data_IF_111846094759
#
_entry.id   IF_111846094759
#
_cell.length_a   1.000
_cell.length_b   1.000
_cell.length_c   1.000
_cell.angle_alpha   90.00
_cell.angle_beta   90.00
_cell.angle_gamma   90.00
#
_symmetry.space_group_name_H-M   'P 1'
#
loop_
_entity.id
_entity.type
_entity.pdbx_description
1 polymer ?
#
# COMPACT_ATOMS: atom_id res chain seq x y z
N UNK A 1 -3.67 9.51 18.16
CA UNK A 1 -3.95 9.59 19.69
C UNK A 1 -4.36 8.54 20.42
N UNK A 2 -5.71 7.95 19.71
CA UNK A 2 -6.29 7.16 21.04
C UNK A 2 -5.49 5.93 20.63
N UNK A 3 -4.58 5.18 19.59
CA UNK A 3 -4.06 3.96 19.37
C UNK A 3 -2.90 4.26 20.28
N UNK A 4 -2.21 5.26 21.14
CA UNK A 4 -0.80 5.54 21.51
C UNK A 4 -1.35 5.46 23.22
N UNK A 5 -2.53 6.05 23.33
CA UNK A 5 -2.84 6.42 24.70
C UNK A 5 -3.40 5.08 25.33
N UNK A 6 -4.29 3.96 24.30
CA UNK A 6 -4.57 2.96 24.88
C UNK A 6 -3.83 2.02 24.96
N UNK A 7 -2.20 1.52 24.11
CA UNK A 7 -1.15 1.00 24.01
C UNK A 7 -0.62 1.27 25.72
N UNK A 8 -0.25 2.53 25.45
CA UNK A 8 0.04 3.31 26.86
C UNK A 8 -0.40 3.00 28.18
N UNK A 9 -1.91 2.82 27.95
CA UNK A 9 -2.43 3.00 29.58
C UNK A 9 -2.64 1.27 29.81
N UNK A 10 -2.67 -0.01 28.63
CA UNK A 10 -3.18 -0.99 29.12
C UNK A 10 -1.54 -1.70 29.28
N UNK A 11 -0.65 -1.63 28.30
CA UNK A 11 0.61 -2.53 28.50
C UNK A 11 2.02 -1.46 29.15
N UNK A 12 1.45 -0.24 29.27
CA UNK A 12 2.36 1.05 29.65
C UNK A 12 3.79 0.39 28.54
N UNK A 13 3.59 0.40 27.46
CA UNK A 13 4.10 0.51 26.77
C UNK A 13 3.91 1.02 25.09
N UNK A 14 5.20 2.35 24.45
CA UNK A 14 4.96 2.80 23.37
C UNK A 14 5.21 2.19 22.06
N UNK A 15 4.32 2.66 20.89
CA UNK A 15 4.97 1.84 19.56
C UNK A 15 5.99 2.44 19.53
N UNK A 16 6.61 1.70 18.49
CA UNK A 16 7.81 1.96 18.00
C UNK A 16 8.14 2.11 17.16
N UNK A 17 7.04 2.85 16.18
CA UNK A 17 6.47 3.52 15.17
C UNK A 17 5.56 3.50 14.91
N UNK A 18 4.73 4.47 14.05
CA UNK A 18 3.56 4.17 13.50
C UNK A 18 3.28 4.32 12.26
N UNK A 19 2.69 3.83 11.40
CA UNK A 19 2.71 3.63 10.09
C UNK A 19 1.26 4.44 9.49
N UNK A 20 1.33 5.42 8.59
CA UNK A 20 0.57 6.32 7.97
C UNK A 20 0.41 5.46 6.67
N UNK A 21 -0.57 4.97 6.46
CA UNK A 21 -1.40 4.50 4.63
C UNK A 21 -2.35 5.36 4.58
N UNK A 22 -2.04 6.30 3.48
CA UNK A 22 -2.92 7.01 2.58
C UNK A 22 -3.74 5.87 1.52
N UNK A 23 -4.70 6.42 1.17
CA UNK A 23 -5.67 6.43 -0.20
C UNK A 23 -5.45 5.80 -1.48
N UNK A 24 -3.88 5.89 -1.42
CA UNK A 24 -3.38 5.76 -2.59
C UNK A 24 -2.29 4.07 -2.55
N UNK A 25 -2.56 3.29 -1.31
CA UNK A 25 -2.27 2.39 -1.26
C UNK A 25 -2.69 1.67 -2.12
N UNK A 26 -2.10 0.26 -1.64
CA UNK A 26 -2.30 -1.29 -2.61
C UNK A 26 -2.76 -2.03 -1.71
N UNK A 27 -3.66 -2.99 -1.90
CA UNK A 27 -4.60 -4.09 -1.27
C UNK A 27 -6.06 -3.74 -0.51
N UNK A 28 -5.93 -4.38 0.41
CA UNK A 28 -7.18 -3.44 1.23
C UNK A 28 -6.98 -1.76 1.90
N UNK A 29 -7.86 -1.48 1.53
CA UNK A 29 -8.02 0.04 2.18
C UNK A 29 -8.63 0.58 3.22
N UNK A 30 -8.26 0.85 4.23
CA UNK A 30 -8.78 1.37 5.45
C UNK A 30 -9.51 2.36 5.18
N UNK A 31 -10.75 3.27 3.95
CA UNK A 31 -10.86 3.99 3.97
C UNK A 31 -12.42 3.77 2.83
N UNK A 32 -13.65 4.63 3.36
CA UNK A 32 -14.50 4.13 2.25
C UNK A 32 -14.19 4.38 0.81
N UNK A 33 -15.28 4.38 0.17
CA UNK A 33 -15.09 4.37 -1.64
C UNK A 33 -14.78 5.89 -1.62
N UNK A 34 -16.07 6.61 -1.07
CA UNK A 34 -15.76 8.34 -1.38
C UNK A 34 -14.73 9.24 -0.74
N UNK A 35 -14.18 8.56 0.45
CA UNK A 35 -12.43 8.78 0.61
C UNK A 35 -11.03 8.65 -0.02
N UNK A 36 -11.45 7.70 -1.38
CA UNK A 36 -10.06 7.98 -1.95
C UNK A 36 -9.62 8.72 -3.18
N UNK A 37 -10.86 9.32 -3.22
CA UNK A 37 -10.94 10.87 -3.93
C UNK A 37 -10.73 12.13 -3.17
N UNK A 38 -10.80 11.98 -1.95
CA UNK A 38 -10.95 13.24 -1.11
C UNK A 38 -9.60 13.66 -0.83
N UNK A 39 -9.19 14.88 -0.81
CA UNK A 39 -8.14 15.45 -0.91
C UNK A 39 -7.72 15.59 0.70
N UNK A 40 -8.89 15.99 1.81
CA UNK A 40 -8.89 15.65 2.72
C UNK A 40 -7.94 14.14 3.31
N UNK A 41 -8.40 13.38 2.76
CA UNK A 41 -7.62 12.10 3.11
C UNK A 41 -6.48 12.02 2.02
N UNK A 42 -5.90 12.90 1.42
CA UNK A 42 -4.31 12.47 0.93
C UNK A 42 -3.19 12.28 1.80
N UNK A 43 -2.19 11.60 1.94
CA UNK A 43 -1.37 11.33 2.64
C UNK A 43 -0.45 12.60 2.75
N UNK A 44 -0.47 13.64 2.20
CA UNK A 44 0.00 15.04 2.29
C UNK A 44 -0.61 15.97 3.09
N UNK A 45 -2.00 15.48 2.97
CA UNK A 45 -2.85 16.18 4.48
C UNK A 45 -2.74 15.68 5.81
N UNK A 46 -2.54 14.38 5.65
CA UNK A 46 -2.81 13.17 7.38
C UNK A 46 -1.53 13.06 7.67
N UNK A 47 -0.32 13.36 6.75
CA UNK A 47 0.46 12.82 7.50
C UNK A 47 1.40 14.47 8.65
N UNK A 48 0.99 15.57 8.15
CA UNK A 48 1.20 16.21 9.33
C UNK A 48 0.27 16.26 10.16
N UNK A 49 -0.79 15.76 10.17
CA UNK A 49 -2.32 16.06 11.39
C UNK A 49 -1.37 14.82 12.71
N UNK A 50 -1.16 13.81 11.72
CA UNK A 50 -0.57 12.44 12.56
C UNK A 50 0.62 12.76 13.26
N UNK A 51 1.75 13.29 12.84
CA UNK A 51 2.56 14.09 13.12
C UNK A 51 2.55 14.96 14.97
N UNK A 52 1.64 16.12 14.24
CA UNK A 52 1.28 16.94 15.32
C UNK A 52 0.82 16.27 16.59
N UNK A 53 -0.25 15.04 16.04
CA UNK A 53 -0.61 14.28 17.85
C UNK A 53 0.23 13.17 17.88
N UNK A 54 1.39 12.98 17.51
CA UNK A 54 2.45 12.10 17.75
C UNK A 54 3.67 12.58 18.51
N UNK A 55 3.97 14.06 18.02
CA UNK A 55 4.78 15.14 18.92
C UNK A 55 4.14 15.00 20.32
N UNK A 56 2.60 15.51 20.13
CA UNK A 56 1.90 16.16 21.38
C UNK A 56 2.27 15.13 22.48
N UNK A 57 1.86 13.57 22.66
CA UNK A 57 2.13 12.20 22.85
C UNK A 57 3.24 12.41 23.42
N UNK A 58 4.47 12.40 22.41
CA UNK A 58 5.66 12.58 22.68
C UNK A 58 6.42 12.89 23.80
N UNK A 59 6.20 14.46 23.48
CA UNK A 59 6.16 15.45 25.09
C UNK A 59 5.44 14.80 26.23
N UNK A 60 4.18 14.44 26.57
CA UNK A 60 3.65 13.85 27.32
C UNK A 60 4.73 13.04 28.01
N UNK A 61 4.88 11.74 27.34
CA UNK A 61 5.38 10.46 27.76
C UNK A 61 6.96 10.52 27.76
N UNK A 62 7.59 11.64 27.17
CA UNK A 62 9.36 11.64 27.58
C UNK A 62 9.80 10.36 26.31
N UNK A 63 9.32 10.19 25.52
CA UNK A 63 9.64 9.21 24.44
C UNK A 63 9.48 9.58 22.98
N UNK A 64 9.92 8.70 21.84
CA UNK A 64 10.50 9.09 20.41
C UNK A 64 9.41 8.06 19.90
N UNK A 65 8.71 8.52 18.61
CA UNK A 65 7.62 7.57 18.11
C UNK A 65 7.80 7.98 16.37
N UNK A 66 8.74 7.45 15.46
CA UNK A 66 9.05 8.04 14.30
C UNK A 66 7.62 7.39 13.20
N UNK A 67 7.25 8.25 12.62
CA UNK A 67 5.90 8.31 11.53
C UNK A 67 6.52 7.68 10.63
N UNK A 68 6.75 6.89 9.88
CA UNK A 68 6.53 6.23 8.62
C UNK A 68 5.23 6.08 7.71
N UNK A 69 5.34 7.06 6.18
CA UNK A 69 4.12 7.23 5.80
C UNK A 69 4.03 5.88 4.25
N UNK A 70 3.05 5.91 4.18
CA UNK A 70 3.05 4.86 2.79
C UNK A 70 1.60 5.19 2.49
N UNK A 71 1.92 4.29 0.53
CA UNK A 71 0.62 4.66 -0.36
C UNK A 71 0.95 6.32 -1.59
N UNK A 72 0.89 5.23 -2.53
CA UNK A 72 1.44 6.11 -3.70
C UNK A 72 2.86 6.89 -3.69
N UNK A 73 3.64 6.68 -2.69
CA UNK A 73 4.87 6.97 -2.76
C UNK A 73 5.67 6.04 -4.16
N UNK A 74 6.67 6.44 -4.69
CA UNK A 74 6.93 5.68 -6.46
C UNK A 74 8.08 6.34 -6.12
N UNK A 75 9.03 7.67 -6.13
CA UNK A 75 9.97 8.71 -6.43
C UNK A 75 10.78 8.72 -5.49
N UNK A 76 11.71 9.02 -5.76
CA UNK A 76 12.36 9.89 -4.58
C UNK A 76 11.92 11.24 -4.13
N UNK A 77 11.63 11.73 -5.61
CA UNK A 77 10.70 12.73 -4.76
C UNK A 77 9.71 13.12 -4.01
N UNK A 78 9.24 11.95 -4.04
CA UNK A 78 7.72 11.64 -3.51
C UNK A 78 8.09 11.35 -2.28
N UNK A 79 9.27 10.47 -1.60
CA UNK A 79 10.42 10.18 -0.40
C UNK A 79 10.24 12.00 0.09
N UNK A 80 11.01 12.25 -0.77
CA UNK A 80 11.45 14.13 -0.10
C UNK A 80 10.17 14.90 0.22
N UNK A 81 9.23 14.73 -0.10
CA UNK A 81 8.07 15.56 -0.13
C UNK A 81 7.23 15.13 0.76
N UNK A 82 7.24 14.03 1.39
CA UNK A 82 6.33 13.48 2.23
C UNK A 82 7.06 13.52 3.73
N UNK A 83 8.42 13.27 3.79
CA UNK A 83 9.42 13.33 4.57
C UNK A 83 9.38 15.06 4.63
N UNK A 84 9.59 15.64 4.11
CA UNK A 84 9.38 17.39 4.62
C UNK A 84 8.06 17.58 5.15
N UNK A 85 7.00 16.59 5.17
CA UNK A 85 6.06 16.83 5.63
C UNK A 85 6.06 16.72 7.45
N UNK A 86 6.89 16.07 7.83
CA UNK A 86 7.29 15.34 9.30
C UNK A 86 7.17 13.92 9.24
N UNK A 87 7.17 13.43 8.12
CA UNK A 87 7.18 11.88 8.07
C UNK A 87 8.62 11.48 8.30
N UNK A 88 9.21 10.32 8.73
CA UNK A 88 10.64 10.03 9.56
C UNK A 88 11.10 9.01 8.20
N UNK A 89 10.26 8.48 8.05
CA UNK A 89 10.58 6.95 6.95
C UNK A 89 9.00 7.32 5.81
N UNK A 90 9.18 6.18 5.16
CA UNK A 90 8.34 5.79 3.86
C UNK A 90 8.81 4.16 3.90
N UNK A 91 7.16 3.57 3.43
CA UNK A 91 6.57 2.61 2.93
C UNK A 91 6.83 2.16 1.75
N UNK A 92 7.33 1.73 0.68
CA UNK A 92 7.04 0.92 -0.41
C UNK A 92 7.09 -0.01 -0.43
N UNK A 93 5.62 -0.74 -0.98
CA UNK A 93 5.30 -1.85 -1.58
C UNK A 93 5.54 -2.36 -3.45
N UNK A 94 4.72 -1.81 -3.77
CA UNK A 94 4.62 -1.83 -5.18
C UNK A 94 5.62 -1.63 -5.81
N UNK A 95 6.42 -0.76 -5.61
CA UNK A 95 7.88 -0.17 -6.28
C UNK A 95 9.04 -1.54 -6.26
N UNK A 96 8.62 -2.59 -5.04
CA UNK A 96 9.47 -3.26 -5.36
C UNK A 96 9.10 -4.81 -5.70
N UNK A 97 7.82 -5.08 -6.16
CA UNK A 97 7.62 -6.10 -6.64
C UNK A 97 7.78 -6.47 -7.83
N UNK A 98 8.30 -5.39 -8.92
CA UNK A 98 8.99 -5.73 -10.49
C UNK A 98 10.66 -5.19 -10.23
N UNK A 99 11.37 -6.10 -9.14
CA UNK A 99 12.52 -6.58 -9.11
C UNK A 99 13.05 -7.54 -9.11
N UNK A 100 13.81 -7.83 -9.33
CA UNK A 100 14.97 -9.25 -9.88
C UNK A 100 14.42 -10.33 -8.18
N UNK A 101 14.57 -9.54 -7.24
CA UNK A 101 14.58 -10.20 -6.21
C UNK A 101 12.98 -10.36 -5.49
N UNK A 102 12.01 -9.70 -6.17
CA UNK A 102 11.10 -10.67 -5.53
C UNK A 102 11.04 -11.74 -6.02
N UNK A 103 9.97 -12.82 -5.10
CA UNK A 103 9.80 -13.56 -5.38
C UNK A 103 8.61 -14.80 -6.02
N UNK A 104 7.74 -13.88 -6.90
CA UNK A 104 6.61 -13.74 -6.99
C UNK A 104 7.18 -14.13 -8.84
N UNK A 105 6.43 -15.38 -9.00
CA UNK A 105 5.79 -16.00 -10.44
C UNK A 105 6.78 -14.78 -11.81
N UNK A 106 7.26 -14.79 -12.73
CA UNK A 106 7.55 -13.96 -13.84
C UNK A 106 6.11 -13.18 -14.05
N UNK A 107 5.31 -13.77 -14.54
CA UNK A 107 4.01 -13.73 -15.10
C UNK A 107 3.42 -12.92 -14.25
N UNK A 108 3.39 -12.65 -12.92
CA UNK A 108 2.98 -11.79 -11.61
C UNK A 108 3.21 -10.25 -11.78
N UNK A 109 4.82 -10.28 -11.96
CA UNK A 109 5.76 -9.15 -12.03
C UNK A 109 5.57 -8.73 -13.36
N UNK A 110 5.18 -9.50 -14.41
CA UNK A 110 4.61 -8.68 -15.87
C UNK A 110 3.24 -8.21 -16.17
N UNK A 111 2.61 -8.57 -15.28
CA UNK A 111 0.96 -7.68 -14.62
C UNK A 111 1.37 -6.59 -14.43
N UNK A 112 2.75 -5.98 -13.50
CA UNK A 112 2.45 -4.43 -13.65
C UNK A 112 3.20 -3.85 -14.36
N UNK A 113 4.34 -4.64 -15.39
CA UNK A 113 4.76 -3.91 -16.73
C UNK A 113 3.73 -3.67 -18.03
N UNK A 114 2.67 -4.55 -17.75
CA UNK A 114 1.74 -4.26 -18.99
C UNK A 114 0.34 -3.57 -18.65
N UNK A 115 0.37 -3.21 -17.09
CA UNK A 115 -0.95 -2.21 -16.52
C UNK A 115 -0.61 -1.50 -16.96
N UNK A 116 -1.57 -0.45 -17.67
CA UNK A 116 -1.67 1.05 -17.82
C UNK A 116 -2.54 1.65 -16.59
N UNK A 117 -2.89 2.91 -16.33
CA UNK A 117 -3.54 4.13 -15.59
C UNK A 117 -4.75 3.19 -15.10
N UNK A 118 -5.29 2.88 -16.81
CA UNK A 118 -6.89 2.40 -16.28
C UNK A 118 -7.14 1.56 -15.84
N UNK A 119 -6.00 0.08 -15.97
CA UNK A 119 -5.98 -1.11 -15.20
C UNK A 119 -5.75 -1.24 -13.98
N UNK A 120 -5.93 0.31 -12.81
CA UNK A 120 -5.88 -0.02 -11.81
C UNK A 120 -7.34 0.32 -11.10
N UNK A 121 -7.86 -0.93 -10.39
CA UNK A 121 -9.04 -0.70 -10.67
C UNK A 121 -9.54 -0.93 -8.52
N UNK A 122 -10.61 -0.36 -7.84
CA UNK A 122 -11.16 -0.24 -6.86
C UNK A 122 -12.20 -1.53 -6.74
N UNK A 123 -11.66 -2.74 -6.30
CA UNK A 123 -12.39 -3.74 -5.79
C UNK A 123 -13.25 -3.69 -4.37
N UNK A 124 -14.21 -4.41 -4.75
CA UNK A 124 -14.86 -5.13 -3.44
C UNK A 124 -14.36 -6.26 -2.72
N UNK A 125 -14.19 -6.37 -2.08
CA UNK A 125 -13.03 -7.67 -1.36
C UNK A 125 -14.03 -8.27 -0.95
N UNK A 126 -14.07 -10.15 -0.86
CA UNK A 126 -14.85 -10.84 -0.22
C UNK A 126 -14.88 -10.38 1.65
N UNK A 127 -13.62 -9.70 2.52
CA UNK A 127 -13.45 -9.40 3.56
C UNK A 127 -14.23 -7.89 3.74
N UNK A 128 -15.45 -7.92 3.41
CA UNK A 128 -15.61 -6.29 2.94
C UNK A 128 -15.16 -5.18 3.18
N UNK A 129 -14.08 -5.38 2.91
CA UNK A 129 -13.12 -3.74 2.09
C UNK A 129 -13.34 -3.08 0.81
N UNK A 130 -13.01 -2.43 0.26
CA UNK A 130 -12.43 -2.20 -0.64
C UNK A 130 -10.97 -2.20 -0.89
N UNK A 131 -10.09 -2.60 -2.23
CA UNK A 131 -8.86 -3.09 -2.65
C UNK A 131 -8.60 -2.68 -3.69
N UNK A 132 -7.24 -2.20 -3.83
CA UNK A 132 -6.74 -1.59 -5.20
C UNK A 132 -6.11 -3.07 -5.87
N UNK A 133 -6.58 -3.17 -7.20
CA UNK A 133 -5.85 -4.23 -7.72
C UNK A 133 -5.68 -3.81 -9.21
N UNK A 134 -4.76 -4.56 -9.89
CA UNK A 134 -4.64 -4.31 -11.44
C UNK A 134 -6.31 -5.22 -11.94
N UNK A 135 -6.58 -4.90 -12.71
CA UNK A 135 -7.63 -5.49 -13.93
C UNK A 135 -7.36 -6.93 -14.33
N UNK A 136 -7.97 -7.88 -14.05
CA UNK A 136 -7.75 -9.18 -14.30
C UNK A 136 -9.04 -9.73 -14.96
N UNK A 137 -9.76 -11.02 -15.99
CA UNK A 137 -9.97 -11.70 -16.15
C UNK A 137 -10.99 -13.01 -15.59
N UNK A 138 -10.17 -12.77 -14.07
CA UNK A 138 -10.11 -13.57 -13.07
C UNK A 138 -11.65 -12.30 -12.56
N UNK A 139 -11.01 -10.88 -12.26
CA UNK A 139 -12.12 -9.93 -11.80
C UNK A 139 -12.97 -9.57 -11.93
N UNK A 140 -13.05 -9.79 -13.69
CA UNK A 140 -14.77 -9.72 -14.74
C UNK A 140 -15.39 -11.26 -14.64
N UNK A 141 -15.02 -12.58 -14.49
CA UNK A 141 -15.46 -13.43 -13.96
C UNK A 141 -16.33 -13.31 -12.87
N UNK A 142 -15.65 -12.72 -11.51
CA UNK A 142 -16.60 -12.02 -10.33
C UNK A 142 -17.16 -11.75 -10.74
N UNK A 143 -17.26 -10.91 -11.31
CA UNK A 143 -18.21 -9.11 -11.63
C UNK A 143 -19.49 -10.20 -12.22
N UNK A 144 -19.11 -10.80 -13.43
CA UNK A 144 -20.27 -11.76 -13.65
C UNK A 144 -20.99 -12.85 -12.68
N UNK A 145 -20.45 -12.99 -11.94
CA UNK A 145 -20.37 -14.39 -10.80
C UNK A 145 -20.76 -15.45 -11.00
N UNK A 146 -19.71 -15.68 -11.56
CA UNK A 146 -19.12 -16.96 -12.40
C UNK A 146 -17.79 -17.35 -11.40
N UNK A 147 -17.45 -16.80 -10.48
CA UNK A 147 -16.44 -17.65 -9.69
C UNK A 147 -16.98 -17.37 -8.07
N UNK A 148 -17.22 -18.97 -8.01
CA UNK A 148 -18.09 -19.09 -6.19
C UNK A 148 -17.17 -20.10 -5.57
N UNK A 149 -16.30 -19.91 -4.65
CA UNK A 149 -16.04 -21.03 -4.60
C UNK A 149 -16.89 -22.62 -3.49
N UNK A 150 -16.40 -23.38 -3.81
CA UNK A 150 -16.54 -24.76 -4.10
C UNK A 150 -16.94 -24.91 -2.38
N UNK A 151 -15.55 -25.19 -1.59
CA UNK A 151 -15.31 -25.72 -0.09
C UNK A 151 -13.86 -24.88 -0.02
N UNK A 152 -13.82 -24.69 1.42
CA UNK A 152 -12.75 -23.94 1.62
C UNK A 152 -11.57 -24.83 2.18
N UNK A 153 -10.52 -24.81 1.55
CA UNK A 153 -9.29 -26.36 2.48
C UNK A 153 -8.68 -24.73 3.46
N UNK A 154 -8.48 -23.86 3.77
CA UNK A 154 -7.93 -23.37 4.29
C UNK A 154 -8.06 -22.73 5.39
N UNK A 155 -9.49 -22.46 6.01
CA UNK A 155 -9.98 -22.34 7.38
C UNK A 155 -9.08 -21.02 7.67
N UNK A 156 -8.99 -20.08 7.07
CA UNK A 156 -8.15 -19.01 7.17
C UNK A 156 -9.23 -17.54 8.05
N UNK A 157 -10.07 -17.79 7.78
CA UNK A 157 -11.04 -16.31 8.43
C UNK A 157 -12.46 -16.99 8.82
N UNK A 158 -12.07 -16.89 10.18
CA UNK A 158 -13.73 -17.35 11.12
C UNK A 158 -14.64 -16.67 10.72
N UNK A 159 -15.17 -15.65 10.33
CA UNK A 159 -16.33 -14.90 10.19
C UNK A 159 -16.07 -15.17 8.30
N UNK A 160 -15.67 -16.10 7.49
CA UNK A 160 -15.48 -15.76 5.90
C UNK A 160 -17.03 -16.89 5.97
N UNK A 161 -17.45 -16.64 5.32
CA UNK A 161 -18.84 -17.01 4.50
C UNK A 161 -19.02 -17.77 3.53
N UNK A 162 -18.06 -19.44 3.20
CA UNK A 162 -17.77 -19.71 2.12
C UNK A 162 -18.85 -20.11 1.15
N UNK A 163 -20.20 -20.05 1.21
CA UNK A 163 -21.59 -20.32 0.66
C UNK A 163 -22.03 -19.04 -0.31
N UNK A 164 -21.40 -17.33 0.60
CA UNK A 164 -22.04 -16.53 -0.05
C UNK A 164 -20.94 -15.51 -0.40
N UNK A 165 -19.55 -15.89 0.03
CA UNK A 165 -18.16 -15.48 -0.79
C UNK A 165 -18.45 -15.39 -2.25
N UNK A 166 -17.54 -14.04 -3.22
CA UNK A 166 -17.66 -14.00 -4.29
C UNK A 166 -16.84 -15.20 -4.73
N UNK A 167 -15.65 -15.15 -4.10
CA UNK A 167 -14.43 -15.93 -4.25
C UNK A 167 -13.48 -16.35 -2.94
N UNK A 168 -12.60 -16.99 -3.00
CA UNK A 168 -11.88 -17.41 -1.73
C UNK A 168 -10.66 -16.50 -2.58
N UNK A 169 -10.19 -15.55 -1.27
CA UNK A 169 -9.54 -14.37 -1.17
C UNK A 169 -7.81 -15.07 -1.55
N UNK A 170 -7.71 -15.96 -0.57
CA UNK A 170 -6.17 -16.78 -0.14
C UNK A 170 -6.07 -17.46 -1.42
N UNK A 171 -6.77 -18.11 -2.08
CA UNK A 171 -6.47 -18.72 -3.22
C UNK A 171 -6.45 -18.13 -4.55
N UNK A 172 -6.74 -16.92 -5.14
CA UNK A 172 -7.02 -16.05 -5.71
C UNK A 172 -5.52 -15.39 -5.58
N UNK A 173 -4.94 -14.67 -4.49
CA UNK A 173 -3.97 -14.08 -4.07
C UNK A 173 -2.76 -15.31 -4.45
N UNK A 174 -2.79 -16.72 -3.69
CA UNK A 174 -1.91 -17.76 -4.08
C UNK A 174 -1.77 -18.13 -5.75
N UNK A 175 -2.57 -17.94 -6.24
CA UNK A 175 -3.06 -18.51 -7.52
C UNK A 175 -2.11 -17.20 -8.57
N UNK A 176 -2.40 -15.83 -8.29
CA UNK A 176 -1.48 -14.65 -8.56
C UNK A 176 0.11 -14.82 -8.52
N UNK A 177 0.24 -15.07 -7.61
CA UNK A 177 1.79 -15.01 -7.05
C UNK A 177 2.47 -16.26 -7.61
N UNK A 178 1.16 -17.46 -7.75
CA UNK A 178 2.14 -18.79 -8.85
C UNK A 178 1.83 -18.30 -10.20
N UNK A 179 1.70 -17.04 -10.79
CA UNK A 179 1.58 -17.04 -12.06
C UNK A 179 -0.07 -17.18 -12.84
N UNK A 180 -1.00 -17.90 -12.01
CA UNK A 180 -2.01 -18.32 -12.63
C UNK A 180 -3.52 -16.89 -12.41
N UNK A 181 -2.69 -15.77 -13.63
CA UNK A 181 -3.63 -14.82 -13.31
C UNK A 181 -4.96 -14.78 -13.57
N UNK A 182 -5.52 -15.85 -14.49
CA UNK A 182 -6.52 -16.25 -14.71
C UNK A 182 -7.41 -16.90 -13.65
N UNK A 183 -6.83 -17.55 -12.28
CA UNK A 183 -7.42 -17.65 -11.44
C UNK A 183 -7.09 -16.99 -9.79
N UNK A 184 -6.60 -15.72 -10.07
CA UNK A 184 -6.47 -14.29 -9.62
C UNK A 184 -5.88 -13.32 -9.92
N UNK A 185 -5.37 -12.35 -8.61
CA UNK A 185 -5.45 -11.02 -9.25
C UNK A 185 -4.14 -10.08 -8.23
N UNK A 186 -3.67 -8.96 -9.11
CA UNK A 186 -2.70 -8.67 -8.37
C UNK A 186 -3.22 -7.54 -7.70
N UNK A 187 -3.06 -7.58 -6.05
CA UNK A 187 -3.09 -6.12 -5.59
C UNK A 187 -2.00 -5.19 -5.43
N UNK A 188 -2.25 -3.70 -6.04
CA UNK A 188 -1.27 -2.96 -5.97
C UNK A 188 -1.60 -1.62 -5.54
N UNK A 189 -0.90 -0.55 -5.43
CA UNK A 189 -0.98 0.95 -5.07
C UNK A 189 -1.43 1.68 -6.79
N UNK A 190 -1.73 2.59 -6.11
CA UNK A 190 -2.27 3.93 -7.29
C UNK A 190 -1.26 4.00 -8.39
N UNK A 191 0.15 3.87 -8.23
CA UNK A 191 1.18 4.05 -8.85
C UNK A 191 1.46 2.84 -9.81
N UNK A 192 1.04 1.73 -9.45
CA UNK A 192 1.56 0.43 -10.46
C UNK A 192 2.10 0.39 -11.50
N UNK A 193 0.95 1.50 -12.22
CA UNK A 193 1.55 1.21 -13.90
C UNK A 193 2.28 2.13 -14.38
N UNK A 194 3.23 2.87 -13.26
CA UNK A 194 4.25 3.77 -13.93
C UNK A 194 5.77 2.05 -13.43
N UNK A 195 5.11 1.06 -13.36
CA UNK A 195 6.28 0.16 -13.82
C UNK A 195 6.96 -0.14 -15.14
N UNK A 196 8.13 0.58 -15.48
CA UNK A 196 8.85 -0.02 -16.76
C UNK A 196 9.31 -0.96 -16.86
N UNK A 197 10.51 -1.71 -16.28
CA UNK A 197 11.04 -2.88 -16.44
C UNK A 197 11.06 -3.70 -14.86
N UNK A 198 11.73 -4.34 -15.19
CA UNK A 198 12.64 -5.16 -13.91
C UNK A 198 13.80 -4.88 -13.81
N UNK A 199 14.09 -4.96 -12.32
CA UNK A 199 15.81 -4.19 -12.17
C UNK A 199 16.18 -4.68 -10.75
N UNK A 200 17.09 -4.50 -10.14
CA UNK A 200 17.96 -5.55 -8.84
C UNK A 200 17.46 -4.05 -7.58
N UNK A 201 17.04 -4.18 -6.37
CA UNK A 201 16.71 -3.80 -5.30
C UNK A 201 17.68 -2.86 -5.49
N UNK A 202 19.21 -3.07 -5.93
CA UNK A 202 20.19 -2.39 -5.70
C UNK A 202 20.02 -1.04 -6.41
N UNK A 203 19.58 -1.58 -7.72
CA UNK A 203 19.53 -0.38 -8.86
C UNK A 203 18.22 0.23 -7.91
N UNK A 204 17.16 -0.03 -7.99
CA UNK A 204 16.30 0.80 -7.64
C UNK A 204 16.38 1.75 -6.40
N UNK A 205 17.03 1.24 -5.50
CA UNK A 205 17.54 1.97 -4.04
C UNK A 205 18.31 2.81 -4.38
N UNK A 206 19.74 3.18 -5.67
CA UNK A 206 20.52 3.38 -5.67
C UNK A 206 19.66 4.81 -6.69
N UNK A 207 18.46 4.51 -7.05
CA UNK A 207 17.97 5.17 -8.08
C UNK A 207 16.80 6.46 -7.30
N UNK A 208 16.28 5.74 -5.96
CA UNK A 208 15.52 6.29 -5.36
C UNK A 208 16.31 7.11 -4.69
N UNK A 209 17.40 7.01 -3.96
CA UNK A 209 18.35 8.01 -3.11
C UNK A 209 18.80 9.04 -4.43
N UNK A 210 19.35 9.09 -5.78
CA UNK A 210 19.90 9.81 -6.81
C UNK A 210 18.56 10.90 -6.81
N UNK A 211 17.24 10.33 -6.85
CA UNK A 211 16.29 11.37 -7.35
C UNK A 211 15.97 12.30 -5.85
N UNK A 212 16.06 11.84 -4.69
CA UNK A 212 15.62 12.23 -3.44
C UNK A 212 16.98 12.86 -2.89
N UNK A 213 17.69 13.08 -3.32
CA UNK A 213 19.32 13.84 -3.25
C UNK A 213 19.12 14.84 -4.57
N UNK A 214 18.61 15.04 -5.52
CA UNK A 214 18.49 15.84 -6.08
C UNK A 214 17.30 16.49 -5.93
N UNK A 215 16.21 16.14 -5.40
CA UNK A 215 15.13 17.31 -4.65
C UNK A 215 15.31 18.19 -3.35
N UNK A 216 16.26 17.57 -2.90
CA UNK A 216 17.06 17.70 -1.71
C UNK A 216 18.01 19.17 -2.23
N UNK A 217 18.90 18.98 -3.02
CA UNK A 217 19.67 19.78 -3.34
C UNK A 217 18.81 20.89 -3.66
N UNK A 218 18.13 20.83 -5.08
CA UNK A 218 17.04 21.68 -5.37
C UNK A 218 16.29 22.74 -4.24
N UNK A 219 15.26 22.03 -3.70
CA UNK A 219 15.15 22.47 -2.37
C UNK A 219 15.70 23.56 -1.43
N UNK A 220 17.09 23.34 -1.42
CA UNK A 220 17.92 24.24 -0.62
C UNK A 220 18.51 25.74 -1.02
N UNK A 221 18.43 25.47 -2.53
CA UNK A 221 18.84 26.41 -3.82
C UNK A 221 17.38 27.13 -4.02
N UNK A 222 16.60 26.75 -3.82
CA UNK A 222 15.30 27.71 -4.21
C UNK A 222 14.58 27.74 -3.33
N UNK A 223 14.93 27.84 -1.86
CA UNK A 223 14.08 28.04 -0.58
C UNK A 223 12.51 27.32 -0.65
N UNK A 224 12.40 26.29 -1.63
CA UNK A 224 10.99 25.65 -1.42
C UNK A 224 11.35 25.03 -0.29
N UNK A 225 10.54 25.27 0.73
CA UNK A 225 10.22 24.98 2.35
C UNK A 225 8.98 23.60 1.79
#
# INVERSE_FOLDING_TARGET
KLLCRKWFSEYKYVPDAIVVEGPKAGGHLGYKEEQLVDEHYALESIVPEIVAEVHAFEAEHGCHIPVIAGGGIYTGEDIYRIMSLGAEGVQMGTRFVTTEECDADPAFKQSYLDATQQDIEIIKSPVGMPGRAIHSSFLDRVKEGLKRPKNCPFDCIKTCDVTHSPYCIMLALYNAFKGKLQNGYAFCGANAWRAEKIQSVRDLMASLKAEYDNFSLKGKLFGVK
#
